data_IF_812959332192
#
_entry.id   IF_812959332192
#
_cell.length_a   1.000
_cell.length_b   1.000
_cell.length_c   1.000
_cell.angle_alpha   90.00
_cell.angle_beta   90.00
_cell.angle_gamma   90.00
#
_symmetry.space_group_name_H-M   'P 1'
#
loop_
_entity.id
_entity.type
_entity.pdbx_description
1 polymer ?
#
# COMPACT_ATOMS: atom_id res chain seq x y z
N UNK A 1 -1.49 24.71 28.16
CA UNK A 1 -0.85 22.91 27.62
C UNK A 1 -1.26 22.86 26.55
N UNK A 2 -0.88 21.92 25.64
CA UNK A 2 -1.46 22.03 24.12
C UNK A 2 -2.29 21.00 24.10
N UNK A 3 -3.53 21.46 23.53
CA UNK A 3 -4.38 20.30 22.61
C UNK A 3 -3.96 19.48 21.59
N UNK A 4 -4.29 18.38 21.35
CA UNK A 4 -4.16 17.89 20.09
C UNK A 4 -4.83 16.41 19.97
N UNK A 5 -6.03 16.87 18.92
CA UNK A 5 -6.76 16.08 18.36
C UNK A 5 -6.20 15.03 17.28
N UNK A 6 -6.48 13.82 17.17
CA UNK A 6 -6.04 12.82 16.26
C UNK A 6 -7.79 12.13 15.74
N UNK A 7 -7.64 12.06 14.23
CA UNK A 7 -8.71 10.80 13.86
C UNK A 7 -8.09 10.22 12.66
N UNK A 8 -8.68 9.16 13.09
CA UNK A 8 -7.53 8.23 12.17
C UNK A 8 -9.23 6.95 11.66
N UNK A 9 -9.24 6.93 10.52
CA UNK A 9 -10.12 5.84 9.63
C UNK A 9 -9.67 5.32 8.46
N UNK A 10 -9.56 4.44 8.59
CA UNK A 10 -8.87 2.92 7.70
C UNK A 10 -10.34 2.19 7.47
N UNK A 11 -10.60 1.95 6.16
CA UNK A 11 -11.39 0.80 5.52
C UNK A 11 -10.33 0.14 4.77
N UNK A 12 -10.73 -1.39 4.51
CA UNK A 12 -10.15 -2.35 3.95
C UNK A 12 -11.24 -3.17 3.70
N UNK A 13 -11.77 -3.76 2.37
CA UNK A 13 -12.98 -4.21 1.56
C UNK A 13 -12.31 -5.00 0.35
N UNK A 14 -12.71 -6.61 0.45
CA UNK A 14 -12.35 -7.58 -0.59
C UNK A 14 -13.41 -8.07 -0.85
N UNK A 15 -13.64 -8.35 -2.24
CA UNK A 15 -15.06 -8.98 -3.02
C UNK A 15 -14.78 -10.01 -3.85
N UNK A 16 -14.91 -11.11 -3.53
CA UNK A 16 -14.95 -12.13 -4.50
C UNK A 16 -15.94 -12.64 -5.25
N UNK A 17 -16.02 -12.87 -7.03
CA UNK A 17 -17.08 -13.41 -7.69
C UNK A 17 -17.09 -14.71 -7.10
N UNK A 18 -18.61 -15.01 -7.11
CA UNK A 18 -18.61 -16.69 -6.86
C UNK A 18 -18.21 -17.53 -7.52
N UNK A 19 -17.41 -17.31 -8.61
CA UNK A 19 -16.87 -18.13 -9.74
C UNK A 19 -15.35 -17.60 -8.96
N UNK A 20 -14.86 -17.69 -8.26
CA UNK A 20 -13.50 -16.83 -7.61
C UNK A 20 -12.49 -16.56 -8.93
N UNK A 21 -12.92 -16.18 -9.99
CA UNK A 21 -12.36 -15.43 -11.04
C UNK A 21 -12.17 -14.09 -10.74
N UNK A 22 -12.93 -12.99 -10.44
CA UNK A 22 -12.63 -11.50 -10.12
C UNK A 22 -12.41 -11.03 -8.58
N UNK A 23 -11.85 -10.90 -8.29
CA UNK A 23 -11.06 -9.86 -7.00
C UNK A 23 -11.68 -8.64 -7.02
N UNK A 24 -12.16 -8.19 -6.66
CA UNK A 24 -12.28 -6.40 -6.55
C UNK A 24 -11.62 -5.92 -4.67
N UNK A 25 -10.80 -5.42 -4.50
CA UNK A 25 -9.83 -4.70 -3.63
C UNK A 25 -10.08 -3.05 -3.35
N UNK A 26 -10.55 -2.42 -2.37
CA UNK A 26 -10.47 -1.41 -1.99
C UNK A 26 -9.95 -1.44 -0.62
N UNK A 27 -9.01 -0.25 -0.66
CA UNK A 27 -7.92 0.47 0.15
C UNK A 27 -8.27 2.21 0.89
N UNK A 28 -8.38 2.44 1.52
CA UNK A 28 -8.76 3.45 2.36
C UNK A 28 -8.04 4.05 3.36
N UNK A 29 -7.36 4.94 3.78
CA UNK A 29 -7.01 5.52 4.78
C UNK A 29 -7.29 7.23 4.90
N UNK A 30 -7.51 7.46 6.22
CA UNK A 30 -7.63 9.17 6.57
C UNK A 30 -7.14 9.22 7.72
N UNK A 31 -6.00 10.27 7.84
CA UNK A 31 -5.76 10.63 9.03
C UNK A 31 -5.44 12.53 9.22
N UNK A 32 -5.91 12.79 10.50
CA UNK A 32 -5.94 14.20 10.39
C UNK A 32 -5.70 14.67 12.30
N UNK A 33 -4.68 15.25 12.24
CA UNK A 33 -3.94 15.85 13.46
C UNK A 33 -4.11 17.36 13.45
N UNK A 34 -4.76 17.63 14.71
CA UNK A 34 -5.20 19.36 14.31
C UNK A 34 -4.29 19.53 16.16
N UNK A 35 -4.47 20.56 15.96
CA UNK A 35 -3.86 21.09 17.44
C UNK A 35 -3.67 22.93 17.76
N UNK A 36 -4.33 23.19 18.59
CA UNK A 36 -4.69 24.51 19.14
C UNK A 36 -3.97 25.67 18.18
N UNK A 37 -2.91 25.03 18.26
CA UNK A 37 -1.96 26.41 16.74
C UNK A 37 -2.40 25.93 15.18
N UNK A 38 -3.37 24.99 15.00
CA UNK A 38 -3.66 24.90 13.09
C UNK A 38 -3.51 23.26 12.91
N UNK A 39 -4.03 22.69 11.78
CA UNK A 39 -3.87 21.94 11.42
C UNK A 39 -2.35 21.38 11.35
N UNK A 40 -1.80 20.42 11.93
CA UNK A 40 -0.24 19.11 11.92
C UNK A 40 -0.15 18.54 10.53
N UNK A 41 -1.25 17.81 10.53
CA UNK A 41 -1.07 16.84 9.30
C UNK A 41 -2.75 16.46 9.10
N UNK A 42 -2.87 16.57 7.56
CA UNK A 42 -4.22 16.05 6.91
C UNK A 42 -3.66 14.97 5.90
N UNK A 43 -3.81 14.14 5.69
CA UNK A 43 -3.62 12.78 4.21
C UNK A 43 -4.66 12.16 4.55
N UNK A 44 -4.81 11.59 3.18
CA UNK A 44 -5.76 10.65 2.69
C UNK A 44 -5.06 9.60 1.85
N UNK A 45 -5.65 8.55 1.52
CA UNK A 45 -5.38 7.30 0.69
C UNK A 45 -6.49 6.62 0.27
N UNK A 46 -6.59 6.05 -0.90
CA UNK A 46 -7.38 5.50 -1.65
C UNK A 46 -6.93 4.62 -2.36
N UNK A 47 -6.91 3.27 -2.79
CA UNK A 47 -6.37 2.53 -3.88
C UNK A 47 -7.57 1.50 -4.03
N UNK A 48 -8.09 1.43 -5.25
CA UNK A 48 -8.80 0.49 -5.73
C UNK A 48 -8.51 -0.70 -6.33
N UNK A 49 -8.47 -1.67 -6.63
CA UNK A 49 -7.84 -2.52 -7.68
C UNK A 49 -9.02 -3.71 -7.96
N UNK A 50 -8.60 -4.53 -9.34
CA UNK A 50 -9.38 -5.49 -9.92
C UNK A 50 -8.48 -6.18 -10.24
N UNK A 51 -8.77 -8.15 -10.02
CA UNK A 51 -7.52 -9.00 -10.09
C UNK A 51 -8.76 -9.65 -11.00
N UNK A 52 -8.29 -10.33 -12.34
CA UNK A 52 -8.95 -11.72 -13.11
C UNK A 52 -8.01 -12.71 -12.91
N UNK A 53 -8.29 -13.85 -12.65
CA UNK A 53 -7.96 -15.27 -12.54
C UNK A 53 -7.34 -15.49 -13.92
N UNK A 54 -6.49 -15.74 -14.68
CA UNK A 54 -6.78 -16.09 -15.95
C UNK A 54 -6.89 -17.57 -15.91
N UNK A 55 -5.63 -18.27 -14.98
CA UNK A 55 -5.99 -19.70 -14.32
C UNK A 55 -5.06 -19.57 -12.97
N UNK A 56 -4.71 -20.75 -12.75
CA UNK A 56 -4.29 -20.87 -11.31
C UNK A 56 -2.40 -20.15 -10.98
N UNK A 57 -2.16 -19.79 -12.38
CA UNK A 57 -0.59 -19.16 -12.16
C UNK A 57 -1.19 -17.79 -12.91
N UNK A 58 -1.77 -17.06 -13.27
CA UNK A 58 -1.83 -16.30 -14.02
C UNK A 58 -2.72 -15.12 -13.38
N UNK A 59 -3.00 -13.90 -13.02
CA UNK A 59 -3.83 -12.93 -13.01
C UNK A 59 -3.44 -11.92 -13.66
N UNK A 60 -4.04 -11.30 -14.36
CA UNK A 60 -4.33 -9.40 -14.97
C UNK A 60 -4.55 -8.88 -13.78
N UNK A 61 -4.00 -7.91 -13.28
CA UNK A 61 -4.45 -7.02 -12.41
C UNK A 61 -4.59 -5.37 -12.93
N UNK A 62 -4.92 -4.42 -12.50
CA UNK A 62 -5.47 -3.41 -12.91
C UNK A 62 -6.08 -2.30 -11.39
N UNK A 63 -5.51 -1.46 -11.48
CA UNK A 63 -5.98 -0.18 -9.98
C UNK A 63 -5.48 1.12 -10.48
N UNK A 64 -5.92 1.93 -9.26
CA UNK A 64 -6.27 2.77 -9.70
C UNK A 64 -5.93 3.58 -7.71
N UNK A 65 -5.34 4.48 -7.49
CA UNK A 65 -5.18 5.24 -6.79
C UNK A 65 -4.92 6.66 -6.86
N UNK A 66 -5.41 7.23 -5.44
CA UNK A 66 -5.23 8.78 -5.18
C UNK A 66 -4.99 9.00 -3.85
N UNK A 67 -4.22 9.78 -3.23
CA UNK A 67 -3.78 10.12 -2.27
C UNK A 67 -3.48 11.60 -1.64
N UNK A 68 -3.24 12.28 -0.89
CA UNK A 68 -2.63 13.47 -0.32
C UNK A 68 -1.89 13.28 0.81
N UNK A 69 -1.11 14.30 1.57
CA UNK A 69 -0.79 14.33 2.45
C UNK A 69 0.02 16.02 2.23
N UNK A 70 0.29 16.73 3.55
CA UNK A 70 0.03 17.90 3.73
C UNK A 70 1.60 18.07 4.33
N UNK A 71 2.44 16.66 4.69
CA UNK A 71 3.23 16.84 5.10
C UNK A 71 4.84 16.66 3.71
N UNK A 72 3.93 16.34 2.71
CA UNK A 72 4.82 15.93 1.70
C UNK A 72 4.97 16.71 0.25
N UNK A 73 5.99 17.47 0.11
CA UNK A 73 6.19 18.33 -0.93
C UNK A 73 5.15 17.84 -2.13
N UNK A 74 5.27 16.39 -2.55
CA UNK A 74 4.38 15.99 -3.68
C UNK A 74 2.84 15.91 -2.52
N UNK A 75 1.92 16.86 -2.72
CA UNK A 75 0.49 16.82 -2.15
C UNK A 75 -0.18 16.54 -2.38
N UNK A 76 -0.37 15.47 -3.83
CA UNK A 76 -1.48 14.99 -4.14
C UNK A 76 -0.80 14.55 -5.00
N UNK A 77 -0.98 13.12 -5.26
CA UNK A 77 -0.44 11.75 -6.59
C UNK A 77 -1.92 11.28 -6.77
N UNK A 78 -2.25 11.09 -8.21
CA UNK A 78 -3.08 10.45 -8.79
C UNK A 78 -2.78 9.25 -9.47
N UNK A 79 -2.51 7.64 -9.91
CA UNK A 79 -1.84 6.96 -10.33
C UNK A 79 -3.35 5.99 -11.26
N UNK A 80 -3.09 5.52 -12.01
CA UNK A 80 -3.71 4.11 -13.04
C UNK A 80 -2.62 2.84 -13.08
N UNK A 81 -3.15 1.84 -13.10
CA UNK A 81 -1.80 0.97 -13.54
C UNK A 81 -2.49 -0.48 -13.79
N UNK A 82 -1.98 -1.03 -14.43
CA UNK A 82 -2.19 -2.40 -15.30
C UNK A 82 -0.99 -3.48 -15.07
N UNK A 83 -1.24 -4.81 -15.00
CA UNK A 83 0.05 -5.36 -15.06
C UNK A 83 -0.65 -6.96 -15.20
N UNK A 84 -0.09 -7.69 -14.54
CA UNK A 84 0.34 -9.02 -14.73
C UNK A 84 0.97 -9.78 -13.32
N UNK A 85 0.45 -11.01 -12.88
CA UNK A 85 1.06 -11.55 -11.55
C UNK A 85 0.89 -13.07 -11.54
N UNK A 86 1.96 -13.46 -11.35
CA UNK A 86 2.03 -15.18 -10.96
C UNK A 86 1.95 -15.55 -10.01
N UNK A 87 1.53 -16.18 -9.45
CA UNK A 87 1.47 -17.17 -8.67
C UNK A 87 2.67 -18.08 -8.47
N UNK A 88 3.88 -17.88 -8.18
CA UNK A 88 4.73 -19.12 -8.22
C UNK A 88 5.07 -20.20 -7.37
N UNK A 89 4.50 -19.59 -5.95
CA UNK A 89 4.35 -20.47 -4.80
C UNK A 89 2.98 -20.51 -4.67
N UNK A 90 2.24 -21.99 -4.31
CA UNK A 90 1.07 -22.04 -3.82
C UNK A 90 0.93 -23.80 -3.06
N UNK A 91 1.37 -23.12 -2.20
CA UNK A 91 1.26 -24.49 -0.62
C UNK A 91 0.45 -23.79 0.30
N UNK A 92 0.19 -25.46 0.91
CA UNK A 92 -0.91 -24.83 2.10
C UNK A 92 -0.54 -23.69 3.13
N UNK A 93 0.80 -23.84 3.31
CA UNK A 93 0.92 -22.53 4.61
C UNK A 93 1.74 -21.58 3.84
N UNK A 94 2.69 -21.86 2.97
CA UNK A 94 3.18 -20.54 1.93
C UNK A 94 2.56 -20.31 0.39
N UNK A 95 2.43 -18.48 0.59
CA UNK A 95 1.92 -18.43 -0.97
C UNK A 95 3.05 -17.18 -1.21
N UNK A 96 3.31 -17.52 -2.63
CA UNK A 96 4.13 -16.76 -2.91
C UNK A 96 3.62 -15.99 -4.77
N UNK A 97 3.79 -14.58 -4.67
CA UNK A 97 3.56 -14.20 -6.12
C UNK A 97 4.63 -13.00 -6.46
N UNK A 98 4.90 -12.98 -7.53
CA UNK A 98 5.59 -11.87 -8.28
C UNK A 98 4.21 -10.81 -9.01
N UNK A 99 4.41 -9.92 -9.18
CA UNK A 99 3.80 -8.91 -10.18
C UNK A 99 4.57 -7.50 -10.65
N UNK A 100 4.03 -7.64 -12.21
CA UNK A 100 4.81 -6.40 -13.16
C UNK A 100 4.13 -6.07 -13.67
N UNK A 101 3.62 -4.40 -13.40
CA UNK A 101 2.89 -3.55 -14.52
C UNK A 101 3.08 -2.51 -14.23
N UNK A 102 2.44 -1.54 -15.80
CA UNK A 102 2.69 -0.75 -16.13
C UNK A 102 2.35 0.22 -15.32
N UNK A 103 2.64 1.75 -14.76
CA UNK A 103 1.63 2.84 -14.38
C UNK A 103 1.70 4.17 -14.32
N UNK A 104 0.97 4.74 -14.80
CA UNK A 104 1.00 5.98 -15.06
C UNK A 104 0.48 6.53 -14.04
N UNK A 105 1.70 8.05 -13.85
CA UNK A 105 0.82 8.87 -12.87
C UNK A 105 1.10 10.12 -12.94
N UNK A 106 0.34 10.64 -12.22
CA UNK A 106 0.22 12.77 -11.99
C UNK A 106 0.18 12.71 -10.87
N UNK A 107 1.26 14.23 -10.33
CA UNK A 107 1.86 14.03 -9.13
C UNK A 107 1.81 15.79 -9.53
N UNK A 108 1.57 16.19 -8.33
CA UNK A 108 1.13 17.87 -7.99
C UNK A 108 2.29 18.33 -6.87
N UNK A 109 2.85 19.22 -7.57
CA UNK A 109 4.01 19.94 -6.53
C UNK A 109 3.59 21.05 -5.77
N UNK A 110 3.53 21.03 -5.26
CA UNK A 110 2.61 21.98 -3.99
C UNK A 110 3.99 23.74 -3.94
N UNK A 111 4.87 23.43 -3.62
CA UNK A 111 6.43 24.24 -3.77
C UNK A 111 6.75 25.06 -4.82
N UNK A 112 6.56 24.06 -6.39
CA UNK A 112 6.29 24.80 -7.70
C UNK A 112 5.14 24.79 -8.67
N UNK A 113 4.17 24.67 -7.32
CA UNK A 113 2.98 24.75 -8.38
C UNK A 113 2.75 24.19 -9.86
N UNK A 114 3.79 23.31 -9.90
CA UNK A 114 3.74 22.39 -11.36
C UNK A 114 3.18 20.69 -10.89
N UNK A 115 2.62 20.43 -12.09
CA UNK A 115 2.36 18.96 -12.53
C UNK A 115 3.57 17.54 -13.25
N UNK A 116 3.82 17.00 -12.53
CA UNK A 116 4.53 16.14 -13.13
C UNK A 116 3.84 14.83 -13.98
N UNK A 117 4.02 14.68 -14.71
CA UNK A 117 3.23 13.40 -15.28
C UNK A 117 4.45 12.21 -16.12
N UNK A 118 4.26 10.92 -15.05
CA UNK A 118 5.59 10.01 -15.31
C UNK A 118 4.97 8.60 -15.12
N UNK A 119 5.51 7.76 -16.43
CA UNK A 119 5.40 6.46 -16.27
C UNK A 119 6.28 5.29 -15.71
N UNK A 120 5.63 5.09 -15.02
CA UNK A 120 7.14 3.58 -13.69
C UNK A 120 6.18 2.15 -14.26
N UNK A 121 7.55 1.89 -14.36
CA UNK A 121 7.12 -0.03 -13.84
C UNK A 121 6.94 0.35 -12.28
N UNK A 122 5.62 -0.82 -12.00
CA UNK A 122 5.97 -1.29 -10.58
C UNK A 122 6.09 -2.60 -10.57
N UNK A 123 6.93 -3.41 -10.35
CA UNK A 123 7.19 -4.70 -9.86
C UNK A 123 7.28 -4.74 -8.50
N UNK A 124 6.60 -6.02 -7.75
CA UNK A 124 6.49 -6.53 -6.83
C UNK A 124 6.61 -8.16 -6.42
N UNK A 125 7.27 -8.37 -5.40
CA UNK A 125 7.26 -9.94 -4.69
C UNK A 125 6.55 -9.89 -3.58
N UNK A 126 5.53 -10.79 -3.20
CA UNK A 126 5.10 -11.19 -2.25
C UNK A 126 4.71 -12.51 -1.63
N UNK A 127 4.74 -12.46 -0.34
CA UNK A 127 5.14 -13.57 0.64
C UNK A 127 4.05 -13.78 1.53
N UNK A 128 3.17 -14.78 1.90
CA UNK A 128 2.37 -15.07 2.58
C UNK A 128 2.86 -16.30 3.13
N UNK A 129 2.65 -16.42 4.77
CA UNK A 129 3.07 -17.78 5.64
C UNK A 129 2.09 -17.80 6.44
N UNK A 130 1.08 -18.74 6.67
CA UNK A 130 0.46 -19.01 7.87
C UNK A 130 1.22 -20.48 8.63
N UNK A 131 1.39 -19.92 10.19
CA UNK A 131 1.80 -21.38 10.91
C UNK A 131 0.66 -22.34 10.48
N UNK A 132 1.32 -23.57 10.85
CA UNK A 132 0.46 -25.10 10.99
C UNK A 132 -0.49 -24.73 11.94
N UNK A 133 -0.69 -24.51 12.81
CA UNK A 133 -1.41 -23.89 14.00
C UNK A 133 -2.33 -23.05 13.80
N UNK A 134 -1.81 -22.45 12.76
CA UNK A 134 -2.86 -21.07 12.00
C UNK A 134 -2.63 -19.87 13.66
N UNK A 135 -1.88 -19.82 14.39
CA UNK A 135 -1.70 -18.97 15.59
C UNK A 135 -0.75 -17.82 15.32
N UNK A 136 -0.58 -17.60 13.76
CA UNK A 136 0.94 -17.19 13.81
C UNK A 136 0.52 -16.90 11.80
N UNK A 137 0.55 -15.60 11.09
CA UNK A 137 0.24 -15.32 9.85
C UNK A 137 1.28 -13.98 9.83
N UNK A 138 2.57 -14.09 8.77
CA UNK A 138 3.06 -13.25 8.43
C UNK A 138 2.90 -12.98 6.88
N UNK A 139 2.43 -11.61 6.45
CA UNK A 139 2.75 -11.29 5.28
C UNK A 139 4.00 -10.17 4.85
N UNK A 140 4.60 -10.28 3.57
CA UNK A 140 5.43 -9.25 3.20
C UNK A 140 5.20 -9.25 1.97
N UNK A 141 5.47 -7.85 1.41
CA UNK A 141 5.14 -7.50 0.17
C UNK A 141 6.27 -6.31 -0.08
N UNK A 142 7.07 -6.46 -1.02
CA UNK A 142 8.02 -5.59 -1.91
C UNK A 142 7.74 -4.95 -2.88
N UNK A 143 8.31 -3.16 -3.31
CA UNK A 143 7.58 -2.87 -4.56
C UNK A 143 8.77 -2.36 -4.72
N UNK A 144 9.29 -2.22 -6.22
CA UNK A 144 10.04 -1.64 -6.95
C UNK A 144 9.86 -0.76 -7.88
N UNK A 145 9.49 0.40 -8.11
CA UNK A 145 9.31 1.45 -9.02
C UNK A 145 10.01 2.79 -9.52
N UNK A 146 10.69 2.29 -10.67
CA UNK A 146 11.84 2.56 -11.53
C UNK A 146 10.66 3.66 -12.73
N UNK A 147 11.19 4.74 -12.74
CA UNK A 147 10.66 5.92 -13.97
C UNK A 147 11.08 5.29 -14.74
N UNK A 148 10.33 5.29 -15.92
CA UNK A 148 10.81 4.65 -17.72
C UNK A 148 12.01 5.60 -18.25
N UNK A 149 11.77 6.98 -17.92
CA UNK A 149 12.78 7.77 -18.65
C UNK A 149 14.03 8.05 -17.57
N UNK A 150 13.94 7.41 -16.50
CA UNK A 150 15.54 7.93 -16.18
C UNK A 150 15.21 6.34 -14.71
N UNK A 151 16.25 5.07 -14.74
CA UNK A 151 15.85 4.29 -13.66
C UNK A 151 16.50 4.88 -12.39
N UNK A 152 17.09 5.80 -12.27
CA UNK A 152 17.87 6.17 -11.25
C UNK A 152 17.03 6.95 -9.93
N UNK A 153 16.01 7.01 -10.66
CA UNK A 153 14.66 7.98 -9.89
C UNK A 153 13.67 6.76 -10.38
N UNK A 154 13.67 6.31 -8.41
CA UNK A 154 12.98 4.61 -8.03
C UNK A 154 12.19 4.84 -6.92
N UNK A 155 11.43 4.55 -6.50
CA UNK A 155 10.96 3.95 -5.04
C UNK A 155 10.75 2.72 -4.88
N UNK A 156 11.20 2.55 -3.51
CA UNK A 156 10.89 1.10 -2.48
C UNK A 156 10.05 1.05 -1.48
N UNK A 157 9.12 0.27 -1.57
CA UNK A 157 8.31 -0.06 -0.98
C UNK A 157 7.86 -1.16 -0.24
N UNK A 158 8.11 -1.44 1.45
CA UNK A 158 7.97 -2.28 1.74
C UNK A 158 7.27 -2.27 2.86
N UNK A 159 6.13 -3.61 2.76
CA UNK A 159 5.35 -3.75 3.86
C UNK A 159 5.41 -4.90 4.80
N UNK A 160 5.94 -5.29 6.14
CA UNK A 160 5.71 -6.54 6.86
C UNK A 160 4.35 -6.70 7.69
N UNK A 161 3.54 -7.47 7.42
CA UNK A 161 1.93 -7.87 8.48
C UNK A 161 2.03 -8.84 9.14
N UNK A 162 2.39 -8.87 10.36
CA UNK A 162 1.96 -9.79 11.58
C UNK A 162 0.90 -10.25 12.29
N UNK A 163 0.18 -11.19 11.78
CA UNK A 163 -1.01 -11.15 12.65
C UNK A 163 -0.80 -12.45 13.85
N UNK A 164 -0.85 -12.29 15.08
CA UNK A 164 -0.99 -12.88 15.93
C UNK A 164 -2.92 -13.19 16.37
N UNK A 165 -3.70 -14.45 15.84
CA UNK A 165 -4.73 -14.82 16.62
C UNK A 165 -4.82 -15.22 17.41
N UNK A 166 -5.49 -14.68 18.84
CA UNK A 166 -5.47 -15.04 19.88
C UNK A 166 -6.82 -15.63 20.82
N UNK A 167 -7.77 -15.74 19.78
CA UNK A 167 -8.91 -16.34 19.75
C UNK A 167 -9.59 -16.38 18.57
N UNK A 168 -11.29 -16.67 18.46
CA UNK A 168 -11.50 -16.47 17.47
C UNK A 168 -12.54 -15.51 16.93
N UNK A 169 -12.32 -14.28 18.01
CA UNK A 169 -12.61 -13.29 17.79
C UNK A 169 -11.69 -12.03 17.90
N UNK A 170 -10.63 -11.99 18.41
CA UNK A 170 -9.65 -11.64 18.45
C UNK A 170 -8.60 -11.74 17.89
N UNK A 171 -7.80 -10.38 17.21
CA UNK A 171 -6.27 -10.95 17.17
C UNK A 171 -5.55 -9.57 17.41
N UNK A 172 -4.51 -10.08 18.00
CA UNK A 172 -2.97 -9.21 17.58
C UNK A 172 -2.47 -8.96 16.40
N UNK A 173 -1.97 -7.62 15.95
CA UNK A 173 -1.06 -7.59 14.37
C UNK A 173 -0.55 -6.36 15.11
N UNK A 174 0.17 -6.55 14.14
CA UNK A 174 1.96 -5.44 14.06
C UNK A 174 2.12 -5.50 12.22
N UNK A 175 2.11 -4.08 12.02
CA UNK A 175 2.29 -3.92 10.60
C UNK A 175 3.53 -2.60 10.92
N UNK A 176 4.46 -3.25 9.74
CA UNK A 176 5.94 -2.20 9.62
C UNK A 176 5.75 -1.63 8.47
N UNK A 177 5.60 -0.45 7.72
CA UNK A 177 5.48 0.40 6.86
C UNK A 177 7.13 0.67 6.44
N UNK A 178 7.82 0.86 5.40
CA UNK A 178 9.09 1.40 4.62
C UNK A 178 9.04 2.04 3.32
N UNK A 179 8.96 3.26 3.06
CA UNK A 179 8.92 3.97 2.04
C UNK A 179 10.63 4.78 1.72
N UNK A 180 10.84 4.89 0.62
CA UNK A 180 12.20 5.03 0.23
C UNK A 180 11.73 5.80 -1.43
N UNK A 181 12.01 7.44 -1.39
CA UNK A 181 12.12 7.86 -2.60
C UNK A 181 13.88 8.33 -3.21
N UNK A 182 14.13 7.79 -4.09
CA UNK A 182 15.55 8.43 -4.42
C UNK A 182 15.72 9.85 -5.21
N UNK A 183 14.27 10.33 -5.62
CA UNK A 183 14.39 11.67 -5.98
C UNK A 183 13.51 12.54 -5.01
N UNK A 184 13.73 13.02 -3.62
CA UNK A 184 13.18 13.87 -3.15
C UNK A 184 13.47 15.20 -3.20
N UNK A 185 12.37 16.13 -2.95
CA UNK A 185 12.38 17.32 -3.49
C UNK A 185 13.80 17.60 -2.09
N UNK A 186 14.52 19.10 -2.31
CA UNK A 186 15.70 19.39 -1.77
C UNK A 186 14.77 19.95 -0.16
N UNK A 187 15.41 19.52 0.61
CA UNK A 187 15.35 19.13 2.15
C UNK A 187 14.04 18.15 2.24
N UNK A 188 13.85 17.44 2.12
CA UNK A 188 12.95 16.15 1.91
C UNK A 188 13.68 14.91 2.49
N UNK A 189 12.94 14.04 3.49
CA UNK A 189 14.25 12.75 3.66
C UNK A 189 13.63 12.16 2.98
N UNK A 190 14.10 11.10 2.16
CA UNK A 190 14.35 10.15 1.57
C UNK A 190 13.73 8.80 1.60
N UNK A 191 13.80 9.32 2.99
CA UNK A 191 12.80 7.38 3.56
C UNK A 191 12.05 7.81 4.73
N UNK A 192 10.71 7.30 5.04
CA UNK A 192 9.99 7.10 6.04
C UNK A 192 10.10 5.87 6.44
N UNK A 193 9.81 5.61 7.81
CA UNK A 193 9.25 4.22 8.32
C UNK A 193 7.96 4.15 9.23
N UNK A 194 7.31 3.24 9.46
CA UNK A 194 6.10 3.31 10.53
C UNK A 194 5.72 1.97 10.81
N UNK A 195 5.68 2.14 12.30
CA UNK A 195 5.34 0.96 13.22
C UNK A 195 3.92 0.62 13.08
N UNK A 196 3.43 0.27 13.36
CA UNK A 196 1.76 0.38 13.87
C UNK A 196 1.28 -1.17 14.56
N UNK A 197 0.68 -1.18 15.91
CA UNK A 197 0.38 -2.22 16.49
C UNK A 197 -0.72 -2.26 17.26
N UNK A 198 -1.70 -3.22 16.97
CA UNK A 198 -2.91 -3.17 17.72
C UNK A 198 -3.79 -4.39 17.55
N UNK A 199 -4.89 -4.23 18.00
CA UNK A 199 -5.76 -5.45 18.44
C UNK A 199 -7.06 -5.69 17.18
N UNK A 200 -7.54 -6.66 16.76
CA UNK A 200 -8.46 -6.36 15.48
C UNK A 200 -9.85 -7.50 16.24
N UNK A 201 -10.67 -7.31 15.90
CA UNK A 201 -12.21 -7.99 15.68
C UNK A 201 -12.39 -8.54 14.73
N UNK A 202 -12.82 -10.15 14.81
CA UNK A 202 -13.12 -10.32 13.68
C UNK A 202 -15.01 -11.08 14.10
N UNK A 203 -15.65 -10.86 13.18
CA UNK A 203 -17.10 -10.98 13.39
C UNK A 203 -17.27 -11.89 12.19
#
# INVERSE_FOLDING_TARGET
GVTVNQIQATITTQIRSKHLKKTYLLLGNYNLVDADEGNLQNSWFLHGRFNYSIDKLIKLEAFLQGQYNQLLVVRQRNLIGAGVRFNWIDRKNFTGHLGNSYMYEVEYNDTLRSKSYNHRNSTYISFSYTSSSRNFMLTNTFYYQPLYRNLDDYRLLEQFRFDFPLNKWLKFFAVYDYYFDSETPLNTKEYTSKLQMGFGISI
#
